data_IF_502178835175
#
_entry.id   IF_502178835175
#
_cell.length_a   1.000
_cell.length_b   1.000
_cell.length_c   1.000
_cell.angle_alpha   90.00
_cell.angle_beta   90.00
_cell.angle_gamma   90.00
#
_symmetry.space_group_name_H-M   'P 1'
#
loop_
_entity.id
_entity.type
_entity.pdbx_description
1 polymer ?
#
# COMPACT_ATOMS: atom_id res chain seq x y z
N UNK A 1 -16.71 -21.66 -11.87
CA UNK A 1 -15.07 -21.21 -12.56
C UNK A 1 -15.40 -20.05 -12.16
N UNK A 2 -14.65 -18.92 -11.19
CA UNK A 2 -14.79 -18.15 -10.63
C UNK A 2 -13.42 -16.81 -10.92
N UNK A 3 -13.98 -16.41 -12.19
CA UNK A 3 -13.08 -15.50 -12.78
C UNK A 3 -12.51 -14.17 -11.62
N UNK A 4 -11.98 -14.73 -10.32
CA UNK A 4 -11.56 -12.95 -9.71
C UNK A 4 -10.05 -13.62 -9.19
N UNK A 5 -9.33 -13.84 -9.99
CA UNK A 5 -7.80 -14.03 -9.41
C UNK A 5 -7.17 -12.94 -10.05
N UNK A 6 -7.47 -12.05 -11.09
CA UNK A 6 -6.21 -11.36 -12.08
C UNK A 6 -6.42 -10.35 -11.75
N UNK A 7 -7.51 -9.08 -10.74
CA UNK A 7 -8.12 -8.25 -10.79
C UNK A 7 -8.18 -7.51 -9.45
N UNK A 8 -7.76 -7.78 -8.00
CA UNK A 8 -7.67 -7.18 -7.13
C UNK A 8 -6.70 -5.93 -7.32
N UNK A 9 -7.37 -4.67 -8.18
CA UNK A 9 -6.45 -3.58 -7.99
C UNK A 9 -6.61 -3.08 -6.57
N UNK A 10 -6.98 -3.45 -5.26
CA UNK A 10 -6.62 -2.77 -4.11
C UNK A 10 -5.36 -3.18 -3.71
N UNK A 11 -5.01 -5.06 -4.05
CA UNK A 11 -3.93 -5.67 -3.40
C UNK A 11 -2.56 -4.97 -4.17
N UNK A 12 -3.01 -4.60 -5.48
CA UNK A 12 -1.83 -3.78 -6.72
C UNK A 12 -2.12 -2.94 -6.36
N UNK A 13 -2.55 -2.01 -5.72
CA UNK A 13 -2.08 -0.78 -5.43
C UNK A 13 -1.39 -0.36 -4.27
N UNK A 14 -1.84 -1.35 -3.05
CA UNK A 14 -0.91 -1.91 -1.91
C UNK A 14 0.60 -2.44 -2.34
N UNK A 15 0.96 -3.19 -2.97
CA UNK A 15 2.14 -3.50 -3.25
C UNK A 15 2.89 -2.40 -3.98
N UNK A 16 2.27 -1.68 -4.85
CA UNK A 16 3.04 -0.48 -5.37
C UNK A 16 3.50 0.58 -3.89
N UNK A 17 2.15 0.56 -3.40
CA UNK A 17 2.92 1.72 -1.89
C UNK A 17 3.85 1.04 -1.21
N UNK A 18 3.70 -0.41 -1.15
CA UNK A 18 5.07 -0.98 -0.15
C UNK A 18 5.96 -0.90 -0.83
N UNK A 19 6.48 -0.86 -2.39
CA UNK A 19 7.60 -1.06 -3.28
C UNK A 19 8.00 0.37 -3.19
N UNK A 20 7.38 1.07 -3.17
CA UNK A 20 8.05 2.85 -3.57
C UNK A 20 8.87 2.91 -1.68
N UNK A 21 8.71 2.03 -0.91
CA UNK A 21 9.31 2.41 0.64
C UNK A 21 11.03 1.55 0.15
N UNK A 22 11.90 2.39 0.66
CA UNK A 22 13.36 1.94 0.69
C UNK A 22 13.66 1.00 1.49
N UNK A 23 14.05 0.08 0.92
CA UNK A 23 14.75 -0.69 2.96
C UNK A 23 15.69 -0.09 3.34
N UNK A 24 15.50 0.44 4.42
CA UNK A 24 16.15 1.17 5.39
C UNK A 24 16.61 0.66 6.54
N UNK A 25 17.97 0.68 6.83
CA UNK A 25 19.09 0.12 7.36
C UNK A 25 19.46 1.38 8.47
N UNK A 26 20.14 0.63 9.96
CA UNK A 26 20.94 1.63 10.36
C UNK A 26 20.04 3.03 11.24
N UNK A 27 20.51 4.31 11.45
CA UNK A 27 19.59 5.39 12.31
C UNK A 27 18.35 5.78 11.27
N UNK A 28 18.46 5.16 9.75
CA UNK A 28 16.75 5.65 9.84
C UNK A 28 15.82 4.95 9.99
N UNK A 29 16.02 3.67 10.45
CA UNK A 29 15.14 2.53 10.24
C UNK A 29 14.05 2.69 11.57
N UNK A 30 14.06 3.29 12.37
CA UNK A 30 13.29 3.69 13.46
C UNK A 30 12.04 4.98 12.35
N UNK A 31 12.76 5.94 12.15
CA UNK A 31 12.08 6.82 11.19
C UNK A 31 11.27 6.39 9.98
N UNK A 32 11.07 5.04 9.45
CA UNK A 32 11.00 4.59 8.49
C UNK A 32 9.83 3.79 9.02
N UNK A 33 10.16 3.09 10.18
CA UNK A 33 8.82 2.00 10.54
C UNK A 33 7.67 2.91 11.36
N UNK A 34 8.28 4.14 11.76
CA UNK A 34 7.04 5.21 12.14
C UNK A 34 6.34 5.64 10.83
N UNK A 35 6.94 5.82 9.95
CA UNK A 35 6.05 5.78 8.33
C UNK A 35 5.20 4.92 8.25
N UNK A 36 5.91 3.32 8.38
CA UNK A 36 4.90 2.30 8.24
C UNK A 36 3.95 2.57 9.30
N UNK A 37 4.36 2.94 10.34
CA UNK A 37 3.04 2.81 11.60
C UNK A 37 2.14 3.78 11.12
N UNK A 38 2.17 4.70 10.31
CA UNK A 38 1.04 5.87 10.24
C UNK A 38 0.41 5.65 8.88
N UNK A 39 0.70 4.45 8.18
CA UNK A 39 0.31 3.57 7.19
C UNK A 39 -0.59 1.76 7.28
N UNK A 40 -0.75 2.09 9.04
CA UNK A 40 -1.20 0.77 9.27
C UNK A 40 -0.76 -0.72 9.35
N UNK A 41 0.66 -0.75 8.67
CA UNK A 41 1.29 -1.76 8.46
C UNK A 41 2.66 -2.10 9.37
N UNK A 42 2.47 -1.34 10.59
CA UNK A 42 2.94 -1.81 11.98
C UNK A 42 1.94 -1.21 12.77
N UNK A 43 2.13 -1.91 13.88
CA UNK A 43 1.13 -1.49 15.33
C UNK A 43 2.36 -0.38 16.09
N UNK A 44 2.01 -0.40 17.16
CA UNK A 44 2.31 1.17 18.31
C UNK A 44 3.86 0.71 18.45
N UNK A 45 4.61 -0.75 18.68
CA UNK A 45 5.54 -1.42 19.06
C UNK A 45 6.69 -1.27 17.76
N UNK A 46 6.26 -0.87 16.83
CA UNK A 46 7.15 -0.80 15.27
C UNK A 46 7.01 -2.23 14.96
N UNK A 47 5.98 -3.26 15.39
CA UNK A 47 6.35 -4.54 14.86
C UNK A 47 5.20 -4.61 13.49
N UNK A 48 5.36 -5.75 12.02
CA UNK A 48 4.24 -5.64 11.42
C UNK A 48 2.84 -6.27 11.82
N UNK A 49 1.64 -5.33 11.36
CA UNK A 49 0.68 -5.54 11.53
C UNK A 49 -0.14 -5.96 10.03
N UNK A 50 -1.32 -6.24 10.38
CA UNK A 50 -2.65 -6.18 9.28
C UNK A 50 -3.18 -5.26 10.25
N UNK A 51 -3.57 -4.39 9.46
CA UNK A 51 -4.64 -3.32 9.64
C UNK A 51 -5.34 -2.94 8.37
N UNK A 52 -6.90 -2.64 8.51
CA UNK A 52 -7.32 -2.36 7.56
C UNK A 52 -6.77 -1.28 6.67
N UNK A 53 -7.00 -1.82 5.59
CA UNK A 53 -6.33 -0.80 4.06
C UNK A 53 -7.40 0.27 3.87
N UNK A 54 -7.28 1.73 4.62
CA UNK A 54 -8.05 2.41 4.31
C UNK A 54 -8.51 3.14 3.06
N UNK A 55 -9.47 3.19 2.62
CA UNK A 55 -10.13 2.87 1.34
C UNK A 55 -9.83 3.39 0.06
N UNK A 56 -8.73 3.63 -0.07
CA UNK A 56 -7.58 3.82 -1.22
C UNK A 56 -8.74 4.69 -2.45
N UNK A 57 -9.24 5.57 -1.93
CA UNK A 57 -10.66 6.58 -2.80
C UNK A 57 -9.36 6.81 -3.88
N UNK A 58 -8.58 7.69 -3.79
CA UNK A 58 -7.96 8.65 -4.64
C UNK A 58 -6.83 7.65 -5.54
N UNK A 59 -6.10 6.81 -4.86
CA UNK A 59 -5.24 5.92 -6.53
C UNK A 59 -5.94 5.02 -6.88
N UNK A 60 -7.45 4.61 -6.47
CA UNK A 60 -8.77 4.40 -7.36
C UNK A 60 -8.90 5.12 -8.10
N UNK A 61 -9.53 6.22 -8.10
CA UNK A 61 -9.82 7.37 -8.75
C UNK A 61 -8.80 7.36 -10.00
N UNK A 62 -7.81 7.59 -9.76
CA UNK A 62 -6.42 7.85 -10.81
C UNK A 62 -6.08 6.72 -11.66
N UNK A 63 -6.60 5.09 -11.08
CA UNK A 63 -6.41 4.49 -12.17
C UNK A 63 -7.71 4.48 -12.83
N UNK A 64 -9.02 4.92 -12.57
CA UNK A 64 -10.22 4.95 -13.57
C UNK A 64 -9.93 5.77 -14.56
N UNK A 65 -9.25 6.89 -14.13
CA UNK A 65 -9.18 8.04 -14.80
C UNK A 65 -7.99 7.57 -16.37
N UNK A 66 -7.37 7.36 -15.76
CA UNK A 66 -6.11 6.74 -16.94
C UNK A 66 -6.93 5.22 -17.60
N UNK A 67 -7.49 4.09 -17.02
CA UNK A 67 -8.22 3.23 -18.00
C UNK A 67 -9.11 4.22 -18.98
N UNK A 68 -10.23 5.46 -18.04
CA UNK A 68 -11.26 6.06 -18.96
C UNK A 68 -10.23 6.71 -20.66
N UNK A 69 -8.95 7.53 -20.16
CA UNK A 69 -8.06 7.92 -21.06
C UNK A 69 -7.65 7.00 -22.05
N UNK A 70 -7.92 5.77 -21.62
CA UNK A 70 -7.01 4.69 -22.70
C UNK A 70 -5.58 3.76 -22.68
N UNK A 71 -5.58 4.26 -21.18
CA UNK A 71 -4.40 3.19 -20.28
C UNK A 71 -3.06 4.80 -20.49
#
# INVERSE_FOLDING_TARGET
>A
MCMMAENDVKAQIQAEMRAAFPVVEGRLSRFYAMQEYHLGWRNEDLTPAIADQGKLIRPQLVLLACTAAGG
#
